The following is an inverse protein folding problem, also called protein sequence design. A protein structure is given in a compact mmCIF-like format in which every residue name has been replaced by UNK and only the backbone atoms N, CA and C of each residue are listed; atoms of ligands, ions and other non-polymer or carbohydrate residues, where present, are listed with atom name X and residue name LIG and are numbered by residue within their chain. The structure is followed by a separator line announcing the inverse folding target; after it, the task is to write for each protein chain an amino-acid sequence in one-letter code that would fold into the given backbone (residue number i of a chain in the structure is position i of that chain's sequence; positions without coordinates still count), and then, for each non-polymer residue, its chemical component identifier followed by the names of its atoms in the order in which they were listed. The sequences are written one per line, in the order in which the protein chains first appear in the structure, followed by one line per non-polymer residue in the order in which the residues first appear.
data_IF_902735707834
#
_entry.id   IF_902735707834
#
_cell.length_a   1.000
_cell.length_b   1.000
_cell.length_c   1.000
_cell.angle_alpha   90.00
_cell.angle_beta   90.00
_cell.angle_gamma   90.00
#
_symmetry.space_group_name_H-M   'P 1'
#
loop_
_entity.id
_entity.type
_entity.pdbx_description
1 polymer ?
#
# COMPACT_ATOMS: atom_id res chain seq x y z
N UNK A 1 -7.47 32.32 13.62
CA UNK A 1 -6.89 31.11 14.20
C UNK A 1 -6.19 30.51 13.31
N UNK A 2 -5.67 30.28 12.84
CA UNK A 2 -4.38 29.82 12.25
C UNK A 2 -4.25 28.15 12.47
N UNK A 3 -4.95 27.44 11.65
CA UNK A 3 -4.74 25.59 12.20
C UNK A 3 -2.81 25.56 11.53
N UNK A 4 -2.05 25.53 12.57
CA UNK A 4 -0.56 24.42 12.57
C UNK A 4 -0.82 23.54 11.65
N UNK A 5 -0.60 23.02 10.44
CA UNK A 5 -0.76 21.94 9.82
C UNK A 5 0.57 21.60 10.42
N UNK A 6 0.94 20.22 11.01
CA UNK A 6 1.85 19.85 11.60
C UNK A 6 2.66 19.56 10.18
N UNK A 7 4.32 19.48 10.09
CA UNK A 7 5.28 18.65 8.99
C UNK A 7 4.81 17.61 9.00
N UNK A 8 4.21 16.95 8.19
CA UNK A 8 3.74 15.67 7.70
C UNK A 8 5.35 15.41 6.70
N UNK A 9 6.09 14.52 8.02
CA UNK A 9 7.39 14.14 7.15
C UNK A 9 7.39 12.54 6.85
N UNK A 10 7.53 12.00 5.76
CA UNK A 10 8.11 10.97 5.15
C UNK A 10 8.80 10.68 6.60
N UNK A 11 9.03 8.68 6.31
CA UNK A 11 10.17 7.69 7.33
C UNK A 11 11.55 8.09 6.74
N UNK A 12 11.98 9.21 5.55
CA UNK A 12 13.39 9.11 5.28
C UNK A 12 13.53 10.39 5.34
N UNK A 13 13.21 11.96 5.53
CA UNK A 13 13.64 12.97 5.78
C UNK A 13 13.79 13.44 4.35
N UNK A 14 13.34 13.05 2.61
CA UNK A 14 12.88 13.36 1.45
C UNK A 14 12.12 14.72 1.57
N UNK A 15 12.34 15.39 0.95
CA UNK A 15 11.26 16.42 -0.01
C UNK A 15 10.24 15.84 -0.52
N UNK A 16 8.72 16.31 0.33
CA UNK A 16 7.60 15.46 -0.36
C UNK A 16 7.59 16.05 -1.62
N UNK A 17 7.72 15.62 -2.93
CA UNK A 17 7.62 15.30 -4.15
C UNK A 17 5.57 15.16 -4.29
N UNK A 18 4.62 16.43 -4.46
CA UNK A 18 3.61 15.88 -4.57
C UNK A 18 3.42 15.30 -6.12
N UNK A 19 4.05 15.70 -6.85
CA UNK A 19 3.90 14.04 -8.46
C UNK A 19 4.05 12.98 -8.05
N UNK A 20 4.98 12.49 -7.07
CA UNK A 20 4.91 11.26 -6.98
C UNK A 20 3.59 10.91 -5.61
N UNK A 21 2.72 11.06 -5.91
CA UNK A 21 1.25 10.92 -5.45
C UNK A 21 1.03 9.62 -4.55
N UNK A 22 1.36 9.56 -3.17
CA UNK A 22 1.04 8.31 -2.69
C UNK A 22 -0.27 7.96 -2.56
N UNK A 23 -0.85 6.94 -3.73
CA UNK A 23 -1.74 6.30 -3.63
C UNK A 23 -2.05 5.08 -2.52
N UNK A 24 -1.13 5.02 -2.44
CA UNK A 24 -1.26 3.23 -1.29
C UNK A 24 -0.18 4.03 -0.08
N UNK A 25 0.13 3.52 0.90
CA UNK A 25 0.79 3.23 1.54
C UNK A 25 0.83 1.65 2.56
N UNK A 26 1.89 1.12 2.90
CA UNK A 26 2.63 0.22 3.34
C UNK A 26 2.76 -0.02 4.86
N UNK A 27 1.86 -0.29 5.78
CA UNK A 27 2.65 0.47 6.83
C UNK A 27 2.39 -1.04 8.08
N UNK A 28 2.91 -0.60 9.44
CA UNK A 28 2.51 -1.43 10.75
C UNK A 28 0.57 -0.67 10.89
N UNK A 29 0.12 -1.61 11.57
CA UNK A 29 -1.12 -1.45 11.87
C UNK A 29 -1.25 -0.73 13.29
N UNK A 30 -0.02 -0.29 13.68
CA UNK A 30 0.22 0.43 14.71
C UNK A 30 0.65 2.05 14.32
N UNK A 31 1.17 2.09 13.31
CA UNK A 31 1.33 3.67 12.65
C UNK A 31 -0.01 3.43 11.69
N UNK A 32 -0.67 3.50 11.54
CA UNK A 32 -2.14 3.74 11.08
C UNK A 32 -2.46 5.33 10.27
N UNK A 33 -2.24 5.88 11.81
CA UNK A 33 -2.43 7.23 11.97
C UNK A 33 -1.42 7.99 10.29
N UNK A 34 -0.45 7.51 10.40
CA UNK A 34 0.92 7.98 9.35
C UNK A 34 0.09 8.01 8.26
N UNK A 35 -0.90 7.09 7.70
CA UNK A 35 -1.76 6.82 6.49
C UNK A 35 -2.64 7.67 5.91
N UNK A 36 -2.00 8.90 5.14
CA UNK A 36 -2.58 10.28 4.44
C UNK A 36 -2.58 9.99 3.46
N UNK A 37 -4.02 10.59 2.67
CA UNK A 37 -3.74 10.78 0.78
C UNK A 37 -4.20 12.54 1.04
N UNK A 38 -2.74 12.70 0.83
CA UNK A 38 -2.20 14.57 0.38
C UNK A 38 -3.27 14.71 -0.64
N UNK A 39 -3.63 14.17 -1.72
CA UNK A 39 -4.15 13.94 -3.12
C UNK A 39 -5.45 14.52 -2.50
N UNK A 40 -6.38 14.12 -1.78
CA UNK A 40 -7.53 14.09 -1.36
C UNK A 40 -7.89 14.60 -0.05
N UNK A 41 -6.71 15.28 0.36
CA UNK A 41 -6.86 15.71 2.24
C UNK A 41 -7.27 15.14 3.02
N UNK A 42 -7.13 13.71 3.21
CA UNK A 42 -7.90 12.74 3.94
C UNK A 42 -7.45 11.48 4.91
N UNK A 43 -6.97 10.92 5.87
CA UNK A 43 -7.39 10.13 6.12
C UNK A 43 -7.20 8.76 5.57
N UNK A 44 -6.30 7.77 5.00
CA UNK A 44 -6.78 6.93 4.22
C UNK A 44 -7.28 5.52 5.09
N UNK A 45 -8.21 4.36 4.54
CA UNK A 45 -8.83 3.05 5.30
C UNK A 45 -7.67 1.97 5.13
N UNK A 46 -7.50 1.04 5.93
CA UNK A 46 -7.15 -0.05 5.23
C UNK A 46 -7.56 -0.91 4.67
N UNK A 47 -7.12 -1.66 3.86
CA UNK A 47 -7.80 -2.54 3.12
C UNK A 47 -6.23 -3.71 2.63
N UNK A 48 -7.11 -5.27 2.89
CA UNK A 48 -5.87 -6.30 2.62
C UNK A 48 -6.28 -6.72 1.05
N UNK A 49 -5.31 -6.07 0.26
CA UNK A 49 -5.61 -6.69 -1.12
C UNK A 49 -4.95 -7.79 -1.44
N UNK A 50 -5.03 -9.29 -2.19
CA UNK A 50 -3.94 -9.67 -2.82
C UNK A 50 -3.35 -8.85 -4.00
N UNK A 51 -1.94 -9.34 -3.56
CA UNK A 51 -0.99 -8.44 -4.45
C UNK A 51 -0.14 -9.91 -5.16
N UNK A 52 -0.09 -9.95 -6.50
CA UNK A 52 0.44 -11.06 -7.42
C UNK A 52 2.01 -10.12 -7.84
N UNK A 53 3.28 -11.43 -6.91
CA UNK A 53 4.43 -11.06 -7.28
C UNK A 53 5.16 -12.32 -8.17
N UNK A 54 5.91 -12.64 -9.02
CA UNK A 54 6.51 -13.83 -9.29
C UNK A 54 6.18 -14.83 -9.42
N UNK A 55 4.61 -15.27 -9.66
CA UNK A 55 3.17 -16.21 -10.13
C UNK A 55 3.04 -16.52 -8.75
N UNK A 56 3.23 -15.78 -7.81
CA UNK A 56 2.12 -16.22 -6.44
C UNK A 56 1.28 -14.86 -6.39
N UNK A 57 0.26 -15.23 -4.92
CA UNK A 57 -0.22 -14.43 -4.49
C UNK A 57 -0.22 -13.70 -2.79
N UNK A 58 0.16 -12.72 -2.64
CA UNK A 58 0.83 -12.28 -1.34
C UNK A 58 -0.51 -11.58 -0.74
N UNK A 59 -0.52 -11.66 0.44
CA UNK A 59 -1.71 -10.55 1.00
C UNK A 59 -0.39 -9.87 2.37
N UNK A 60 -1.06 -8.77 3.44
CA UNK A 60 0.16 -7.53 3.68
C UNK A 60 0.08 -8.91 5.17
N UNK A 61 0.72 -9.28 5.61
CA UNK A 61 1.55 -10.38 6.81
C UNK A 61 0.60 -9.66 8.39
N UNK A 62 0.67 -10.57 9.03
CA UNK A 62 0.07 -10.16 10.51
C UNK A 62 0.94 -8.78 11.02
N UNK A 63 -0.24 -7.71 11.15
CA UNK A 63 0.33 -6.63 12.15
C UNK A 63 0.75 -5.48 10.78
N UNK A 64 0.48 -5.78 9.48
CA UNK A 64 0.52 -4.78 8.14
C UNK A 64 -0.93 -4.75 7.22
N UNK A 65 -0.50 -3.66 6.74
CA UNK A 65 -2.05 -3.28 6.06
C UNK A 65 -1.19 -2.77 5.02
N UNK A 66 -2.31 -2.67 3.82
CA UNK A 66 -2.59 -1.55 2.67
C UNK A 66 -3.00 -0.76 3.28
N UNK A 67 -2.86 1.00 2.71
CA UNK A 67 -4.11 1.71 3.10
C UNK A 67 -4.25 2.66 1.67
N UNK A 68 -5.33 3.31 1.85
CA UNK A 68 -5.48 4.09 0.38
C UNK A 68 -7.13 4.54 0.80
N UNK A 69 -7.34 5.36 0.07
CA UNK A 69 -8.89 6.42 0.29
C UNK A 69 -9.28 6.06 -0.36
N UNK A 70 -10.81 6.00 -0.17
CA UNK A 70 -11.96 5.76 -1.13
C UNK A 70 -11.90 6.54 -2.23
N UNK A 71 -11.32 7.46 -2.25
CA UNK A 71 -11.80 8.55 -3.64
C UNK A 71 -10.70 7.94 -4.87
N UNK A 72 -9.28 7.97 -4.51
CA UNK A 72 -8.48 6.67 -5.26
C UNK A 72 -8.60 5.68 -5.78
N UNK A 73 -9.35 4.96 -5.04
CA UNK A 73 -9.94 3.33 -5.13
C UNK A 73 -11.14 3.73 -6.28
N UNK A 74 -11.77 4.37 -6.03
CA UNK A 74 -13.17 4.92 -7.06
C UNK A 74 -12.17 5.14 -8.62
N UNK A 75 -10.68 6.13 -8.39
CA UNK A 75 -10.99 6.89 -9.64
C UNK A 75 -9.89 6.03 -10.49
N UNK A 76 -9.36 5.17 -9.97
CA UNK A 76 -8.27 3.80 -10.55
C UNK A 76 -9.00 3.09 -10.72
N UNK A 77 -10.18 2.22 -9.95
CA UNK A 77 -11.31 1.38 -10.34
C UNK A 77 -10.41 0.25 -10.77
N UNK A 78 -10.78 -0.65 -11.83
CA UNK A 78 -10.37 -1.80 -12.53
C UNK A 78 -8.78 -1.78 -12.60
N UNK A 79 -8.04 -0.57 -12.94
CA UNK A 79 -7.11 -0.36 -12.72
C UNK A 79 -5.72 -0.23 -11.34
N UNK A 80 -6.42 -0.40 -10.35
CA UNK A 80 -6.36 -0.20 -8.82
C UNK A 80 -5.58 -1.34 -8.57
N UNK A 81 -5.63 -2.77 -9.24
CA UNK A 81 -4.35 -4.06 -8.72
C UNK A 81 -3.20 -3.81 -9.69
N UNK A 82 -3.58 -2.86 -11.36
CA UNK A 82 -1.90 -2.72 -11.82
C UNK A 82 -0.82 -1.75 -11.01
N UNK A 83 -1.79 -0.83 -10.25
CA UNK A 83 -1.30 0.57 -9.90
C UNK A 83 -0.63 0.02 -8.90
N UNK A 84 -1.41 -0.55 -7.73
CA UNK A 84 -0.93 -1.48 -6.54
C UNK A 84 0.39 -2.15 -6.52
N UNK A 85 0.73 -2.99 -7.48
CA UNK A 85 1.34 -3.55 -8.00
C UNK A 85 2.71 -2.82 -8.49
N UNK A 86 2.70 -2.08 -9.02
CA UNK A 86 3.50 -0.68 -9.32
C UNK A 86 4.09 -0.02 -8.40
N UNK A 87 3.23 0.11 -7.48
CA UNK A 87 3.45 0.87 -5.44
C UNK A 87 4.28 -0.14 -5.07
N UNK A 88 3.95 -1.23 -4.58
CA UNK A 88 4.49 -1.92 -4.08
C UNK A 88 5.90 -3.00 -4.87
N UNK A 89 6.51 -2.89 -5.82
CA UNK A 89 7.86 -3.24 -6.69
C UNK A 89 8.42 -3.08 -5.41
N UNK A 90 8.73 -1.82 -4.73
CA UNK A 90 10.35 -0.98 -4.21
C UNK A 90 10.19 -2.00 -2.64
N UNK A 91 8.91 -2.12 -2.08
CA UNK A 91 8.62 -2.75 -0.83
C UNK A 91 9.33 -4.09 -0.66
N UNK A 92 8.69 -4.71 -2.23
CA UNK A 92 8.91 -5.86 -2.32
C UNK A 92 10.52 -6.25 -2.52
N UNK A 93 10.95 -5.36 -3.30
CA UNK A 93 12.16 -5.59 -3.69
C UNK A 93 13.11 -5.22 -1.85
N UNK A 94 12.52 -4.47 -1.05
CA UNK A 94 13.31 -4.62 -0.14
C UNK A 94 12.87 -5.86 0.71
N UNK A 95 12.00 -6.31 0.67
CA UNK A 95 11.87 -7.60 1.43
C UNK A 95 12.28 -8.95 1.08
N UNK A 96 12.84 -8.76 -0.27
CA UNK A 96 13.49 -9.95 -0.97
C UNK A 96 15.24 -9.56 -0.26
N UNK A 97 15.65 -8.42 0.01
CA UNK A 97 16.69 -8.02 0.35
C UNK A 97 17.01 -8.62 1.88
N UNK A 98 18.03 -9.53 1.64
CA UNK A 98 18.43 -10.06 2.93
C UNK A 98 18.72 -9.07 3.76
N UNK A 99 19.24 -8.18 3.44
CA UNK A 99 19.66 -7.00 4.36
C UNK A 99 18.71 -5.50 4.50
N UNK A 100 17.70 -6.23 4.01
CA UNK A 100 15.93 -5.08 3.96
C UNK A 100 15.87 -4.99 5.70
N UNK A 101 15.44 -4.13 5.84
CA UNK A 101 14.56 -3.76 7.26
C UNK A 101 13.25 -4.26 7.34
N UNK A 102 12.55 -4.66 5.92
CA UNK A 102 11.15 -5.00 6.38
C UNK A 102 11.12 -6.89 6.81
N UNK A 103 10.38 -7.26 7.94
CA UNK A 103 10.35 -8.37 8.15
C UNK A 103 10.04 -9.57 7.45
N UNK A 104 10.47 -10.72 7.65
CA UNK A 104 10.18 -11.66 6.75
C UNK A 104 8.80 -12.17 6.58
N UNK A 105 7.61 -11.85 7.55
CA UNK A 105 6.44 -12.16 7.86
C UNK A 105 5.59 -10.18 6.87
N UNK A 106 6.20 -8.93 6.77
CA UNK A 106 5.86 -8.57 6.26
C UNK A 106 4.62 -9.19 5.30
N UNK A 107 4.82 -9.91 4.08
CA UNK A 107 3.97 -10.85 3.44
C UNK A 107 3.43 -12.43 3.98
N UNK A 108 1.60 -12.56 3.76
CA UNK A 108 1.96 -13.59 3.56
C UNK A 108 1.81 -14.38 2.34
N UNK A 109 2.11 -15.45 2.03
CA UNK A 109 2.18 -16.43 1.12
C UNK A 109 0.23 -16.55 1.01
N UNK A 110 -0.29 -16.83 -0.08
CA UNK A 110 -1.97 -17.14 -0.24
C UNK A 110 -1.60 -18.01 -1.14
N UNK A 111 -1.23 -18.37 -2.15
CA UNK A 111 -1.71 -19.45 -3.45
C UNK A 111 -0.22 -19.19 -4.51
N UNK A 112 -0.25 -19.94 -5.19
CA UNK A 112 0.20 -19.67 -6.73
C UNK A 112 -1.04 -18.89 -7.66
N UNK A 113 -0.49 -17.83 -8.44
CA UNK A 113 -1.41 -17.11 -8.84
C UNK A 113 -0.94 -16.10 -10.51
N UNK A 114 -1.96 -15.57 -11.24
CA UNK A 114 -2.32 -14.59 -11.79
C UNK A 114 -1.52 -13.44 -11.43
N UNK A 115 -1.57 -12.18 -12.38
CA UNK A 115 -1.96 -10.95 -12.08
C UNK A 115 -3.97 -10.64 -12.09
N UNK A 116 -4.57 -11.48 -12.81
CA UNK A 116 -5.78 -11.73 -12.99
C UNK A 116 -6.50 -11.87 -12.03
N UNK A 117 -5.67 -13.80 -11.32
CA UNK A 117 -6.82 -13.76 -9.83
C UNK A 117 -6.81 -12.93 -8.89
N UNK A 118 -5.58 -11.63 -8.80
CA UNK A 118 -5.38 -10.77 -7.58
C UNK A 118 -6.48 -10.05 -8.05
N UNK A 119 -7.21 -9.57 -8.88
CA UNK A 119 -8.28 -8.62 -9.02
C UNK A 119 -9.58 -9.27 -8.98
N UNK A 120 -9.50 -10.58 -9.01
CA UNK A 120 -10.69 -11.28 -8.34
C UNK A 120 -10.74 -11.51 -7.27
N UNK A 121 -9.57 -11.15 -6.56
CA UNK A 121 -9.84 -12.25 -4.76
C UNK A 121 -9.76 -10.36 -4.31
N UNK A 122 -9.71 -9.37 -4.84
CA UNK A 122 -9.57 -7.88 -4.41
C UNK A 122 -11.17 -7.68 -4.10
N UNK A 123 -11.57 -8.04 -5.50
CA UNK A 123 -13.77 -7.58 -5.83
C UNK A 123 -14.09 -8.69 -5.32
N UNK A 124 -14.18 -9.19 -4.46
CA UNK A 124 -14.51 -10.60 -3.95
C UNK A 124 -15.78 -10.86 -3.10
N UNK A 125 -15.69 -9.38 -2.34
CA UNK A 125 -16.39 -9.33 -1.27
C UNK A 125 -17.51 -8.26 -0.93
N UNK A 126 -18.10 -8.64 -2.72
CA UNK A 126 -19.44 -7.49 -2.57
C UNK A 126 -20.26 -8.92 -2.87
#
# INVERSE_FOLDING_TARGET
MSATFGEVREWNGSTFDPSNLRVFSYLPEQDADEAYCVRHDREMDAFRPAIHRAGALYEPGEGYAVYSCAHCRREFGPTLSAYLRHAMRATFDEWDDPDGQLPRRAFDYVDEGSPEDALEVMFSDE
#
